data_IF_502740167164
#
_entry.id   IF_502740167164
#
_cell.length_a   1.000
_cell.length_b   1.000
_cell.length_c   1.000
_cell.angle_alpha   90.00
_cell.angle_beta   90.00
_cell.angle_gamma   90.00
#
_symmetry.space_group_name_H-M   'P 1'
#
loop_
_entity.id
_entity.type
_entity.pdbx_description
1 polymer ?
#
# COMPACT_ATOMS: atom_id res chain seq x y z
N UNK A 1 -22.93 33.44 -36.24
CA UNK A 1 -23.22 32.19 -35.29
C UNK A 1 -22.16 31.06 -35.69
N UNK A 2 -22.08 30.94 -37.11
CA UNK A 2 -21.14 29.78 -37.54
C UNK A 2 -19.61 29.69 -37.70
N UNK A 3 -19.21 30.84 -37.57
CA UNK A 3 -17.58 30.82 -38.00
C UNK A 3 -16.95 31.10 -36.10
N UNK A 4 -17.78 31.92 -35.17
CA UNK A 4 -16.85 31.31 -34.06
C UNK A 4 -17.15 29.95 -33.77
N UNK A 5 -17.89 29.08 -34.15
CA UNK A 5 -18.10 27.65 -33.36
C UNK A 5 -16.84 27.40 -34.20
N UNK A 6 -16.12 27.00 -35.49
CA UNK A 6 -15.51 26.28 -36.43
C UNK A 6 -13.87 27.01 -35.77
N UNK A 7 -14.26 28.24 -35.03
CA UNK A 7 -12.62 28.35 -34.46
C UNK A 7 -12.08 27.57 -33.09
N UNK A 8 -13.03 27.59 -32.41
CA UNK A 8 -13.45 26.74 -31.17
C UNK A 8 -12.81 25.57 -31.59
N UNK A 9 -13.96 24.68 -31.84
CA UNK A 9 -13.40 23.01 -32.21
C UNK A 9 -11.57 23.27 -32.97
N UNK A 10 -11.71 24.37 -34.12
CA UNK A 10 -9.91 23.97 -34.62
C UNK A 10 -8.67 24.32 -33.08
N UNK A 11 -9.28 24.89 -32.48
CA UNK A 11 -8.46 25.48 -31.15
C UNK A 11 -8.42 23.96 -30.22
N UNK A 12 -9.48 23.57 -29.90
CA UNK A 12 -9.87 22.17 -29.01
C UNK A 12 -8.85 20.82 -29.89
N UNK A 13 -9.32 20.47 -31.13
CA UNK A 13 -8.09 20.06 -31.57
C UNK A 13 -7.05 19.83 -31.79
N UNK A 14 -6.44 20.89 -32.11
CA UNK A 14 -4.94 21.11 -32.04
C UNK A 14 -4.25 21.59 -30.21
N UNK A 15 -5.24 21.64 -29.42
CA UNK A 15 -4.59 22.13 -27.77
C UNK A 15 -5.05 19.98 -27.80
N UNK A 16 -5.38 19.13 -28.33
CA UNK A 16 -5.67 17.49 -28.01
C UNK A 16 -3.94 16.98 -28.88
N UNK A 17 -3.92 17.15 -29.83
CA UNK A 17 -3.00 16.76 -30.62
C UNK A 17 -1.77 16.99 -29.88
N UNK A 18 -1.98 18.55 -29.53
CA UNK A 18 -0.12 18.80 -28.63
C UNK A 18 0.14 18.10 -27.09
N UNK A 19 -0.93 17.85 -26.79
CA UNK A 19 -1.35 17.21 -25.37
C UNK A 19 -0.57 15.87 -25.66
N UNK A 20 -1.33 15.29 -26.53
CA UNK A 20 -1.20 13.85 -27.23
C UNK A 20 0.29 13.59 -27.54
N UNK A 21 0.80 14.51 -28.34
CA UNK A 21 2.65 15.01 -28.65
C UNK A 21 3.21 14.91 -27.19
N UNK A 22 2.98 15.97 -26.93
CA UNK A 22 3.66 15.81 -25.03
C UNK A 22 3.45 14.39 -24.28
N UNK A 23 2.45 14.00 -24.26
CA UNK A 23 2.81 12.48 -23.61
C UNK A 23 3.53 11.60 -23.93
N UNK A 24 3.58 11.02 -25.51
CA UNK A 24 4.43 10.35 -26.49
C UNK A 24 5.36 10.79 -26.31
N UNK A 25 6.05 12.16 -26.10
CA UNK A 25 7.38 12.23 -25.78
C UNK A 25 7.70 11.79 -24.11
N UNK A 26 6.58 12.18 -22.98
CA UNK A 26 6.97 11.82 -21.79
C UNK A 26 7.13 10.24 -21.85
N UNK A 27 6.33 9.62 -22.62
CA UNK A 27 6.13 8.31 -22.33
C UNK A 27 7.32 7.76 -22.58
N UNK A 28 8.17 7.90 -23.95
CA UNK A 28 9.80 7.44 -24.57
C UNK A 28 10.87 7.75 -23.48
N UNK A 29 10.48 9.25 -22.75
CA UNK A 29 11.77 9.58 -21.81
C UNK A 29 11.04 9.42 -20.69
N UNK A 30 10.04 8.96 -19.92
CA UNK A 30 10.05 8.60 -18.56
C UNK A 30 8.62 7.89 -18.44
N UNK A 31 8.85 6.08 -19.30
CA UNK A 31 7.11 5.76 -19.10
C UNK A 31 6.65 4.85 -17.71
N UNK A 32 7.20 5.12 -16.47
CA UNK A 32 6.62 5.32 -15.68
C UNK A 32 6.15 6.13 -14.83
N UNK A 33 6.76 7.70 -15.10
CA UNK A 33 5.71 8.79 -14.58
C UNK A 33 4.16 8.79 -15.34
N UNK A 34 4.79 8.57 -16.77
CA UNK A 34 3.39 8.46 -17.32
C UNK A 34 2.13 7.70 -17.25
N UNK A 35 2.63 6.59 -17.17
CA UNK A 35 1.68 5.60 -16.56
C UNK A 35 1.51 5.70 -15.26
N UNK A 36 2.21 6.29 -14.36
CA UNK A 36 1.59 7.10 -13.10
C UNK A 36 0.46 7.70 -13.56
N UNK A 37 0.70 9.03 -14.22
CA UNK A 37 -0.02 10.11 -14.14
C UNK A 37 -1.75 9.05 -14.69
N UNK A 38 -1.28 8.62 -15.77
CA UNK A 38 -2.82 8.50 -16.59
C UNK A 38 -3.18 7.26 -15.62
N UNK A 39 -2.80 6.79 -14.79
CA UNK A 39 -3.51 6.05 -13.36
C UNK A 39 -4.14 6.97 -12.56
N UNK A 40 -3.53 8.00 -12.13
CA UNK A 40 -4.33 9.22 -11.29
C UNK A 40 -5.29 9.84 -12.58
N UNK A 41 -4.94 9.97 -13.64
CA UNK A 41 -6.34 11.01 -14.76
C UNK A 41 -7.39 9.50 -14.33
N UNK A 42 -7.20 8.45 -14.83
CA UNK A 42 -7.78 7.10 -14.79
C UNK A 42 -8.97 7.56 -13.59
N UNK A 43 -7.94 7.63 -12.32
CA UNK A 43 -8.97 7.68 -10.94
C UNK A 43 -9.71 8.66 -10.46
N UNK A 44 -9.64 9.93 -11.23
CA UNK A 44 -9.77 10.89 -11.02
C UNK A 44 -11.62 11.11 -12.04
N UNK A 45 -11.25 10.33 -13.84
CA UNK A 45 -12.16 10.49 -14.50
C UNK A 45 -13.23 9.53 -13.71
N UNK A 46 -12.71 8.66 -12.58
CA UNK A 46 -13.84 7.54 -12.33
C UNK A 46 -14.37 8.09 -10.61
N UNK A 47 -13.99 8.90 -9.78
CA UNK A 47 -14.18 9.84 -9.07
C UNK A 47 -15.15 10.86 -9.58
N UNK A 48 -15.14 11.24 -10.27
CA UNK A 48 -16.33 11.93 -10.79
C UNK A 48 -17.36 11.50 -11.49
N UNK A 49 -17.12 10.21 -12.34
CA UNK A 49 -18.54 9.23 -13.14
C UNK A 49 -19.11 8.91 -11.70
N UNK A 50 -18.43 8.08 -10.50
CA UNK A 50 -19.05 7.76 -9.14
C UNK A 50 -19.87 8.89 -8.37
N UNK A 51 -19.20 10.02 -8.99
CA UNK A 51 -19.80 11.10 -7.69
C UNK A 51 -21.06 11.72 -8.56
N UNK A 52 -21.26 11.78 -10.04
CA UNK A 52 -22.43 11.71 -10.64
C UNK A 52 -23.10 10.80 -10.58
N UNK A 53 -22.92 9.60 -10.17
CA UNK A 53 -24.29 8.61 -10.21
C UNK A 53 -24.22 8.46 -8.20
N UNK A 54 -24.05 8.97 -7.25
CA UNK A 54 -24.10 9.41 -6.30
C UNK A 54 -23.73 7.76 -5.34
N UNK A 55 -22.38 7.50 -5.97
CA UNK A 55 -21.90 6.30 -5.28
C UNK A 55 -20.40 6.46 -4.90
N UNK A 56 -20.12 6.45 -3.54
CA UNK A 56 -18.77 6.63 -3.37
C UNK A 56 -17.91 5.58 -4.11
N UNK A 57 -16.70 6.25 -4.44
CA UNK A 57 -15.30 6.18 -5.43
C UNK A 57 -15.43 4.98 -5.26
N UNK A 58 -15.14 3.89 -5.98
CA UNK A 58 -14.77 2.21 -5.86
C UNK A 58 -14.49 1.75 -7.24
N UNK A 59 -13.22 1.93 -7.86
CA UNK A 59 -12.78 0.84 -8.37
C UNK A 59 -12.87 -0.75 -7.51
N UNK A 60 -14.41 -1.76 -7.80
CA UNK A 60 -14.19 -2.62 -7.14
C UNK A 60 -14.48 -2.28 -5.83
N UNK A 61 -14.26 -1.81 -4.92
CA UNK A 61 -14.14 -1.05 -3.39
C UNK A 61 -12.67 -1.85 -2.58
N UNK A 62 -12.81 -1.47 -1.72
CA UNK A 62 -11.12 -1.55 -0.63
C UNK A 62 -11.85 -2.57 0.48
N UNK A 63 -10.65 -3.09 1.03
CA UNK A 63 -11.43 -3.87 2.33
C UNK A 63 -10.22 -3.33 3.50
N UNK A 64 -9.47 -2.45 3.23
CA UNK A 64 -8.28 -1.74 3.87
C UNK A 64 -7.47 -1.13 3.39
N UNK A 65 -7.12 -0.42 4.80
CA UNK A 65 -6.14 0.98 4.35
C UNK A 65 -4.64 0.34 5.41
N UNK A 66 -3.55 1.64 4.92
CA UNK A 66 -2.36 1.15 5.78
C UNK A 66 -1.75 2.57 5.44
N UNK A 67 -1.35 3.00 6.69
CA UNK A 67 -1.23 4.60 7.41
C UNK A 67 -0.10 4.43 8.12
N UNK A 68 0.77 5.72 8.00
CA UNK A 68 1.48 5.94 8.43
C UNK A 68 1.68 7.75 9.55
N UNK A 69 2.74 8.34 10.00
CA UNK A 69 2.88 9.91 10.02
C UNK A 69 2.29 10.40 9.01
N UNK A 70 2.71 9.98 7.86
CA UNK A 70 2.49 10.61 6.91
C UNK A 70 0.87 11.43 5.88
N UNK A 71 -0.21 10.51 7.11
CA UNK A 71 -1.32 10.84 6.77
C UNK A 71 -1.81 11.48 7.50
N UNK A 72 -1.17 12.47 8.43
CA UNK A 72 -0.59 13.29 9.76
C UNK A 72 -2.11 12.75 10.57
N UNK A 73 -2.72 13.62 11.45
CA UNK A 73 -3.89 13.38 12.52
C UNK A 73 -5.18 12.63 11.97
N UNK A 74 -5.34 11.64 12.00
CA UNK A 74 -6.76 10.83 11.76
C UNK A 74 -7.50 11.06 12.80
N UNK A 75 -8.78 10.94 12.24
CA UNK A 75 -10.06 10.91 12.62
C UNK A 75 -10.81 9.83 12.92
N UNK A 76 -10.52 8.88 13.60
CA UNK A 76 -10.31 7.41 14.16
C UNK A 76 -12.25 6.79 13.79
N UNK A 77 -12.61 7.96 14.64
CA UNK A 77 -14.05 7.98 14.62
C UNK A 77 -14.84 8.39 13.84
N UNK A 78 -13.91 8.87 12.59
CA UNK A 78 -14.96 8.75 11.28
C UNK A 78 -14.54 7.82 10.46
N UNK A 79 -13.21 7.47 10.29
CA UNK A 79 -12.79 6.13 9.80
C UNK A 79 -13.78 4.89 10.05
N UNK A 80 -14.25 5.13 11.19
CA UNK A 80 -14.68 3.61 11.52
C UNK A 80 -15.97 3.49 10.85
N UNK A 81 -17.10 4.91 10.62
CA UNK A 81 -18.51 4.25 9.86
C UNK A 81 -18.03 4.24 8.57
N UNK A 82 -17.03 3.65 8.32
CA UNK A 82 -17.06 3.61 7.13
C UNK A 82 -16.63 2.12 7.02
N UNK A 83 -17.89 1.25 6.58
CA UNK A 83 -17.75 -0.08 7.31
C UNK A 83 -17.84 -0.82 6.00
N UNK A 84 -16.87 -0.46 4.99
CA UNK A 84 -15.98 -1.01 3.56
C UNK A 84 -14.37 -1.56 4.76
N UNK A 85 -14.12 -0.67 5.21
CA UNK A 85 -12.98 -1.05 5.92
C UNK A 85 -12.45 -2.19 7.42
N UNK A 86 -12.36 -3.18 6.50
CA UNK A 86 -12.47 -4.50 7.11
C UNK A 86 -10.75 -4.66 8.01
N UNK A 87 -10.02 -3.58 7.79
CA UNK A 87 -8.30 -4.09 8.00
C UNK A 87 -7.69 -2.70 8.04
N UNK A 88 -7.05 -2.46 8.86
CA UNK A 88 -6.28 -1.00 9.24
C UNK A 88 -4.52 -1.74 9.35
N UNK A 89 -3.53 -1.30 8.85
CA UNK A 89 -2.45 -1.84 8.91
C UNK A 89 -1.84 0.06 9.51
N UNK A 90 -0.75 -0.47 10.35
CA UNK A 90 -0.45 0.95 11.13
C UNK A 90 1.19 1.16 11.18
N UNK A 91 1.92 1.70 10.60
CA UNK A 91 3.49 1.54 10.57
C UNK A 91 3.61 2.19 11.95
N UNK A 92 4.43 1.19 13.05
CA UNK A 92 5.27 1.08 14.01
C UNK A 92 6.50 1.68 14.05
N UNK A 93 7.46 1.20 13.25
CA UNK A 93 8.97 0.68 12.91
C UNK A 93 9.53 1.13 11.82
N UNK A 94 10.61 1.46 11.76
CA UNK A 94 11.44 1.31 10.71
C UNK A 94 12.80 1.26 11.09
N UNK A 95 13.21 0.28 10.51
CA UNK A 95 14.90 0.12 10.54
C UNK A 95 15.19 0.03 12.36
N UNK A 96 16.32 0.26 12.73
CA UNK A 96 16.47 0.28 14.01
C UNK A 96 16.34 1.69 14.62
N UNK A 97 15.80 1.82 15.66
CA UNK A 97 15.64 3.28 16.59
C UNK A 97 14.71 4.26 16.03
N UNK A 98 14.47 4.02 14.89
CA UNK A 98 13.12 4.91 14.30
C UNK A 98 11.30 4.23 14.88
N UNK A 99 10.72 4.79 15.57
CA UNK A 99 9.17 4.66 15.58
C UNK A 99 8.61 5.97 15.45
N UNK A 100 7.60 5.34 14.35
CA UNK A 100 6.30 6.04 14.00
C UNK A 100 5.31 6.95 15.53
N UNK A 101 5.88 8.35 15.00
CA UNK A 101 5.11 9.41 16.03
C UNK A 101 3.84 9.07 16.52
N UNK A 102 2.91 9.14 15.70
CA UNK A 102 1.30 8.64 15.47
C UNK A 102 1.29 7.30 15.67
N UNK A 103 2.21 6.15 16.24
CA UNK A 103 1.88 5.19 16.16
C UNK A 103 1.14 4.53 17.70
N UNK A 104 1.45 4.91 18.51
CA UNK A 104 0.58 4.96 19.73
C UNK A 104 -0.95 5.51 19.97
N UNK A 105 -0.65 6.60 19.24
CA UNK A 105 -2.25 7.33 19.33
C UNK A 105 -3.19 6.34 18.25
N UNK A 106 -2.47 5.92 17.11
CA UNK A 106 -3.28 5.21 15.76
C UNK A 106 -3.68 4.18 16.03
N UNK A 107 -2.88 2.77 16.83
CA UNK A 107 -3.35 1.75 17.55
C UNK A 107 -4.39 1.62 18.17
N UNK A 108 -4.33 2.56 19.43
CA UNK A 108 -5.22 2.78 20.49
C UNK A 108 -6.45 3.14 20.27
N UNK A 109 -6.22 4.43 19.33
CA UNK A 109 -7.69 4.69 19.18
C UNK A 109 -8.55 4.22 17.87
N UNK A 110 -8.18 3.71 16.88
CA UNK A 110 -8.52 2.81 15.70
C UNK A 110 -9.20 1.30 16.42
N UNK A 111 -8.66 0.30 17.40
CA UNK A 111 -8.78 -0.28 18.22
C UNK A 111 -9.91 0.25 19.13
N UNK A 112 -10.02 1.06 19.94
CA UNK A 112 -11.19 1.68 20.49
C UNK A 112 -12.27 2.25 19.76
N UNK A 113 -11.90 2.26 18.68
CA UNK A 113 -13.20 2.57 17.75
C UNK A 113 -14.01 1.22 16.95
N UNK A 114 -13.67 0.20 17.00
CA UNK A 114 -13.63 -1.64 16.99
C UNK A 114 -12.96 -1.25 15.25
N UNK A 115 -12.11 -1.14 14.77
CA UNK A 115 -11.39 -1.50 13.91
C UNK A 115 -10.41 -2.79 14.15
N UNK A 116 -10.45 -3.62 13.46
CA UNK A 116 -9.49 -4.73 13.07
C UNK A 116 -8.12 -4.36 12.58
N UNK A 117 -6.79 -3.84 13.34
CA UNK A 117 -5.65 -3.51 13.25
C UNK A 117 -4.85 -4.41 13.37
N UNK A 118 -3.23 -4.25 12.49
CA UNK A 118 -2.05 -5.04 12.58
C UNK A 118 -1.29 -4.07 12.63
N UNK A 119 0.36 -4.12 12.71
CA UNK A 119 1.19 -3.08 12.88
C UNK A 119 2.02 -4.06 11.84
N UNK A 120 2.83 -2.56 11.39
CA UNK A 120 3.89 -2.99 9.90
C UNK A 120 5.06 -2.48 10.59
N UNK A 121 6.51 -2.87 10.42
CA UNK A 121 7.48 -2.48 10.16
C UNK A 121 8.67 -2.60 8.84
N UNK A 122 8.80 -1.19 8.36
CA UNK A 122 9.29 -0.96 6.87
C UNK A 122 11.21 -1.66 7.65
N UNK A 123 11.41 -2.42 7.13
CA UNK A 123 12.42 -3.03 6.85
C UNK A 123 14.02 -2.07 6.25
N UNK A 124 15.07 -2.18 6.98
CA UNK A 124 16.33 -1.36 6.36
C UNK A 124 17.35 -2.29 6.52
N UNK A 125 17.67 -1.93 5.32
CA UNK A 125 19.71 -2.04 5.21
C UNK A 125 20.69 -1.81 6.19
N UNK A 126 20.10 -0.70 6.54
CA UNK A 126 20.98 0.16 7.47
C UNK A 126 21.44 -0.37 8.92
N UNK A 127 21.07 -1.51 9.61
CA UNK A 127 20.95 -1.87 10.65
C UNK A 127 20.67 -3.71 11.06
N UNK A 128 21.31 -4.29 11.74
CA UNK A 128 20.95 -5.90 12.03
C UNK A 128 19.25 -5.98 12.22
N UNK A 129 19.24 -7.18 11.34
CA UNK A 129 17.65 -7.41 11.43
C UNK A 129 17.17 -7.97 13.05
N UNK A 130 18.12 -8.33 14.02
CA UNK A 130 17.79 -8.89 15.24
C UNK A 130 17.61 -6.95 16.02
N UNK A 131 18.26 -6.20 15.45
CA UNK A 131 17.73 -4.79 16.49
C UNK A 131 16.94 -4.81 16.21
N UNK A 132 16.20 -4.82 14.19
CA UNK A 132 15.20 -4.45 13.80
C UNK A 132 13.79 -4.72 15.08
N UNK A 133 14.00 -5.85 14.64
CA UNK A 133 13.00 -6.54 15.37
C UNK A 133 12.87 -6.51 16.86
N UNK A 134 14.05 -6.50 17.97
CA UNK A 134 13.99 -5.60 19.02
C UNK A 134 12.93 -4.64 19.44
N UNK A 135 13.45 -3.58 18.09
CA UNK A 135 13.24 -2.23 18.55
C UNK A 135 11.50 -2.69 18.00
N UNK A 136 10.68 -3.45 17.04
CA UNK A 136 9.76 -3.90 16.52
C UNK A 136 8.71 -4.32 17.93
N UNK A 137 9.09 -5.28 18.47
CA UNK A 137 8.38 -6.32 19.60
C UNK A 137 8.60 -5.39 20.93
N UNK A 138 9.54 -4.35 21.25
CA UNK A 138 9.21 -3.30 22.29
C UNK A 138 7.64 -2.29 21.81
N UNK A 139 7.74 -1.66 20.75
CA UNK A 139 6.72 -0.68 20.36
C UNK A 139 5.56 -2.29 20.16
N UNK A 140 5.71 -2.71 19.55
CA UNK A 140 4.47 -3.29 19.15
C UNK A 140 3.41 -4.93 20.32
N UNK A 141 2.86 -4.83 21.08
CA UNK A 141 2.98 -5.49 21.89
C UNK A 141 1.33 -6.60 21.27
N UNK A 142 1.65 -7.83 21.45
CA UNK A 142 0.87 -8.91 21.23
C UNK A 142 -0.86 -8.48 21.32
N UNK A 143 -0.96 -7.90 22.84
CA UNK A 143 -2.35 -7.75 23.17
C UNK A 143 -2.98 -6.71 22.20
N UNK A 144 -2.18 -6.17 21.67
CA UNK A 144 -2.48 -4.70 20.55
C UNK A 144 -2.71 -5.33 19.20
N UNK A 145 -2.92 -6.55 18.77
CA UNK A 145 -2.43 -6.60 17.50
C UNK A 145 -3.98 -7.45 17.60
N UNK A 146 -4.59 -7.19 16.42
CA UNK A 146 -5.99 -7.79 16.05
C UNK A 146 -5.54 -9.08 14.53
N UNK A 147 -4.46 -8.17 14.25
CA UNK A 147 -3.81 -8.78 12.78
C UNK A 147 -2.48 -9.74 12.94
N UNK A 148 -2.25 -10.42 11.64
CA UNK A 148 -0.29 -10.90 11.64
C UNK A 148 0.14 -9.28 11.74
N UNK A 149 1.31 -9.15 11.95
CA UNK A 149 2.36 -7.99 11.90
C UNK A 149 2.51 -8.08 10.22
N UNK A 150 2.71 -7.00 9.73
CA UNK A 150 3.40 -6.78 8.25
C UNK A 150 5.18 -6.94 8.54
N UNK A 151 5.46 -7.16 7.87
CA UNK A 151 7.17 -6.98 7.53
C UNK A 151 7.17 -6.41 5.96
N UNK A 152 7.28 -5.12 6.02
CA UNK A 152 7.04 -4.33 4.68
C UNK A 152 8.94 -4.16 4.10
N UNK A 153 8.95 -4.56 2.88
CA UNK A 153 10.09 -5.02 2.17
C UNK A 153 10.65 -4.16 1.02
N UNK A 154 11.03 -3.38 1.28
CA UNK A 154 10.94 -1.67 -0.26
C UNK A 154 12.34 -1.64 -0.88
N UNK A 155 12.45 -1.65 -1.93
CA UNK A 155 13.54 -0.67 -2.47
C UNK A 155 13.92 0.32 -1.73
N UNK A 156 13.09 1.54 -1.42
CA UNK A 156 12.97 2.21 -0.44
C UNK A 156 14.14 2.38 0.46
N UNK A 157 13.80 0.96 1.54
CA UNK A 157 14.10 0.57 3.12
C UNK A 157 15.67 -0.17 2.82
N UNK A 158 15.64 -1.19 1.50
CA UNK A 158 16.73 -1.98 1.46
C UNK A 158 18.47 -1.09 0.43
N UNK A 159 17.61 -0.01 -0.62
CA UNK A 159 18.73 1.08 -0.92
C UNK A 159 19.86 -0.02 -1.83
N UNK A 160 19.12 -0.93 -2.22
CA UNK A 160 20.34 -2.10 -2.60
C UNK A 160 21.37 -2.49 -2.27
N UNK A 161 21.54 -2.51 -0.97
CA UNK A 161 23.01 -2.80 -0.05
C UNK A 161 22.38 -4.50 0.62
N UNK A 162 21.20 -4.86 0.48
CA UNK A 162 20.93 -6.44 -0.09
C UNK A 162 20.34 -6.68 -0.72
N UNK A 163 20.96 -7.61 -1.44
CA UNK A 163 20.66 -7.71 -2.74
C UNK A 163 20.50 -9.80 -2.85
N UNK A 164 19.11 -10.42 -3.34
CA UNK A 164 19.44 -11.66 -3.87
C UNK A 164 19.72 -12.57 -2.54
N UNK A 165 20.37 -13.84 -2.07
CA UNK A 165 19.87 -14.66 -0.99
C UNK A 165 20.71 -13.74 0.45
N UNK A 166 21.48 -12.31 0.95
CA UNK A 166 21.20 -11.85 1.56
C UNK A 166 20.31 -10.84 1.94
N UNK A 167 19.53 -10.16 1.16
CA UNK A 167 18.33 -10.22 1.40
C UNK A 167 17.03 -11.29 1.79
N UNK A 168 17.35 -12.16 1.30
CA UNK A 168 16.11 -13.33 1.36
C UNK A 168 16.65 -14.04 2.77
N UNK A 169 17.47 -14.18 3.07
CA UNK A 169 18.44 -14.39 4.48
C UNK A 169 18.00 -13.71 5.52
N UNK A 170 18.08 -12.49 5.47
CA UNK A 170 17.60 -11.35 6.34
C UNK A 170 16.33 -11.08 6.56
N UNK A 171 15.47 -11.75 5.59
CA UNK A 171 13.91 -11.25 5.18
C UNK A 171 13.22 -12.80 6.33
N UNK A 172 13.89 -13.96 5.85
CA UNK A 172 13.75 -14.97 6.94
C UNK A 172 13.88 -14.94 8.15
N UNK A 173 14.95 -14.32 8.78
CA UNK A 173 15.31 -14.44 10.19
C UNK A 173 14.59 -13.14 10.94
N UNK A 174 13.77 -11.93 10.08
CA UNK A 174 12.72 -11.18 10.52
C UNK A 174 11.48 -11.98 10.72
N UNK A 175 10.95 -12.81 9.58
CA UNK A 175 10.17 -13.80 9.83
C UNK A 175 9.95 -14.47 10.61
N UNK A 176 11.07 -15.21 10.95
CA UNK A 176 11.17 -16.85 12.23
C UNK A 176 11.24 -15.64 13.68
N UNK A 177 11.76 -14.81 14.00
CA UNK A 177 11.47 -13.57 15.00
C UNK A 177 10.35 -13.17 15.04
N UNK A 178 9.64 -13.03 13.87
CA UNK A 178 7.79 -12.63 14.06
C UNK A 178 7.38 -13.86 14.47
N UNK A 179 7.47 -15.09 13.65
CA UNK A 179 6.90 -16.30 14.20
C UNK A 179 6.67 -16.93 15.46
N UNK A 180 8.34 -16.77 16.08
CA UNK A 180 8.70 -17.05 17.31
C UNK A 180 7.86 -16.38 18.54
N UNK A 181 7.55 -14.90 18.26
CA UNK A 181 6.75 -13.76 19.50
C UNK A 181 5.61 -13.98 19.13
N UNK A 182 4.62 -13.71 17.92
CA UNK A 182 3.24 -13.18 17.65
C UNK A 182 2.76 -14.72 17.34
N UNK A 183 3.38 -15.79 17.49
CA UNK A 183 2.98 -17.12 16.66
C UNK A 183 2.58 -17.48 15.68
N UNK A 184 2.47 -16.49 15.02
CA UNK A 184 1.85 -16.71 12.85
C UNK A 184 3.34 -16.80 12.53
N UNK A 185 3.48 -16.63 11.14
CA UNK A 185 4.52 -15.68 10.19
C UNK A 185 4.13 -14.59 9.71
N UNK A 186 4.73 -13.49 9.40
CA UNK A 186 4.28 -12.37 9.11
C UNK A 186 3.54 -12.41 8.00
N UNK A 187 2.92 -11.17 7.38
CA UNK A 187 2.42 -11.00 5.97
C UNK A 187 3.83 -10.03 5.74
N UNK A 188 4.12 -10.61 4.30
CA UNK A 188 4.89 -10.43 3.61
C UNK A 188 4.24 -8.59 2.46
N UNK A 189 4.90 -7.76 2.78
CA UNK A 189 4.53 -6.51 1.88
C UNK A 189 5.75 -6.49 0.98
N UNK A 190 5.48 -6.34 -0.30
CA UNK A 190 6.72 -5.34 -0.87
C UNK A 190 5.96 -4.60 -2.85
N UNK A 191 6.03 -4.18 -3.47
CA UNK A 191 5.75 -4.06 -4.76
C UNK A 191 6.27 -5.09 -5.40
N UNK A 192 5.22 -5.24 -6.25
CA UNK A 192 5.18 -6.10 -7.53
C UNK A 192 7.00 -6.32 -8.05
N UNK A 193 7.37 -5.48 -8.64
CA UNK A 193 8.67 -5.36 -9.36
C UNK A 193 10.05 -5.99 -8.52
N UNK A 194 9.69 -5.10 -7.32
CA UNK A 194 10.96 -5.31 -6.30
C UNK A 194 10.55 -6.97 -5.73
N UNK A 195 9.37 -7.58 -5.72
CA UNK A 195 8.78 -8.63 -5.14
C UNK A 195 9.75 -10.12 -5.74
N UNK A 196 8.84 -9.75 -7.36
CA UNK A 196 9.34 -10.67 -8.31
C UNK A 196 11.09 -10.78 -8.58
N UNK A 197 12.07 -9.18 -8.58
CA UNK A 197 13.31 -9.55 -8.91
C UNK A 197 14.61 -9.69 -7.75
N UNK A 198 14.10 -9.85 -6.46
CA UNK A 198 15.05 -9.61 -5.01
C UNK A 198 14.29 -10.75 -4.54
N UNK A 199 12.95 -11.24 -4.39
CA UNK A 199 12.80 -11.75 -3.04
C UNK A 199 12.25 -13.23 -3.98
N UNK A 200 11.65 -13.78 -5.38
CA UNK A 200 11.41 -14.72 -5.75
C UNK A 200 10.28 -16.01 -5.01
N UNK A 201 10.34 -16.63 -5.37
CA UNK A 201 9.09 -18.05 -5.16
C UNK A 201 9.69 -18.39 -3.42
N UNK A 202 11.02 -18.12 -2.77
CA UNK A 202 11.04 -18.37 -1.39
C UNK A 202 10.19 -18.28 -0.54
N UNK A 203 9.12 -16.77 -1.17
CA UNK A 203 8.09 -16.34 -0.27
C UNK A 203 6.69 -16.37 -0.81
N UNK A 204 6.95 -17.08 -1.62
CA UNK A 204 5.31 -17.37 -2.09
C UNK A 204 4.21 -18.18 -0.84
N UNK A 205 5.13 -18.97 -0.01
CA UNK A 205 4.44 -19.65 1.23
C UNK A 205 3.61 -18.80 2.40
N UNK A 206 4.25 -17.28 2.33
CA UNK A 206 3.59 -16.76 2.96
C UNK A 206 2.32 -15.72 2.87
N UNK A 207 0.90 -15.32 3.51
CA UNK A 207 0.77 -14.18 2.91
C UNK A 207 0.92 -13.01 1.95
N UNK A 208 1.10 -12.74 0.99
CA UNK A 208 1.65 -11.34 -0.06
C UNK A 208 0.40 -10.65 0.32
N UNK A 209 1.14 -9.22 0.62
CA UNK A 209 0.37 -7.87 0.30
C UNK A 209 1.35 -7.13 -0.52
N UNK A 210 0.72 -6.99 -1.80
CA UNK A 210 1.78 -6.66 -2.87
C UNK A 210 0.94 -5.26 -3.40
N UNK A 211 1.86 -4.02 -3.18
CA UNK A 211 1.71 -2.91 -4.43
C UNK A 211 1.55 -3.07 -5.75
N UNK A 212 0.77 -2.68 -6.71
CA UNK A 212 0.57 -2.59 -7.96
C UNK A 212 -0.49 -1.36 -8.19
N UNK A 213 0.20 -0.32 -9.05
CA UNK A 213 -0.87 0.76 -9.32
C UNK A 213 -1.36 1.03 -10.50
N UNK A 214 -0.81 -0.21 -11.03
CA UNK A 214 -1.34 -0.14 -12.40
C UNK A 214 -3.20 -0.62 -12.31
N UNK A 215 -3.77 -0.70 -13.42
CA UNK A 215 -5.15 -1.01 -13.93
C UNK A 215 -5.52 -2.51 -13.71
N UNK A 216 -4.15 -3.41 -13.43
CA UNK A 216 -4.04 -4.95 -13.60
C UNK A 216 -4.06 -5.25 -12.03
N UNK A 217 -4.49 -6.54 -11.48
CA UNK A 217 -3.86 -7.27 -10.28
C UNK A 217 -2.47 -7.78 -10.72
N UNK A 218 -1.97 -7.84 -9.35
CA UNK A 218 -0.27 -8.40 -9.23
C UNK A 218 -0.18 -9.83 -10.03
N UNK A 219 0.80 -10.25 -10.85
CA UNK A 219 1.86 -11.07 -11.10
C UNK A 219 2.38 -11.35 -10.69
N UNK A 220 2.41 -12.80 -9.72
CA UNK A 220 3.87 -12.95 -8.70
C UNK A 220 4.25 -14.32 -9.18
N UNK A 221 5.25 -14.02 -9.66
CA UNK A 221 6.36 -14.90 -10.02
C UNK A 221 6.39 -16.68 -9.20
N UNK A 222 6.77 -17.75 -10.28
CA UNK A 222 6.56 -18.77 -9.25
C UNK A 222 5.36 -19.74 -8.95
N UNK A 223 3.94 -19.24 -9.23
CA UNK A 223 2.90 -19.50 -8.62
C UNK A 223 2.86 -19.06 -7.57
N UNK A 224 2.74 -18.02 -7.38
CA UNK A 224 2.61 -17.39 -5.75
C UNK A 224 1.09 -16.46 -5.90
N UNK A 225 0.85 -16.57 -4.97
CA UNK A 225 -0.53 -15.53 -4.92
C UNK A 225 -0.71 -14.18 -4.48
N UNK A 226 -1.34 -13.22 -4.80
CA UNK A 226 -1.55 -11.80 -3.95
C UNK A 226 -2.50 -12.39 -3.23
N UNK A 227 -2.34 -11.94 -1.44
CA UNK A 227 -3.63 -12.17 -0.83
C UNK A 227 -3.97 -10.70 -0.33
N UNK A 228 -3.25 -9.92 -0.56
CA UNK A 228 -3.95 -8.24 -0.25
C UNK A 228 -2.98 -7.39 -1.71
N UNK A 229 -4.09 -6.76 -2.31
CA UNK A 229 -3.34 -6.03 -3.22
C UNK A 229 -3.48 -4.43 -2.66
N UNK A 230 -2.69 -4.03 -2.85
CA UNK A 230 -2.33 -2.29 -2.46
C UNK A 230 -2.41 -1.46 -4.34
N UNK A 231 -3.70 -1.38 -4.23
CA UNK A 231 -4.14 -0.97 -5.69
C UNK A 231 -4.12 0.77 -5.93
N UNK A 232 -4.11 1.50 -4.54
CA UNK A 232 -3.60 2.68 -4.88
C UNK A 232 -3.00 3.56 -3.80
N UNK A 233 -2.12 4.41 -3.84
CA UNK A 233 -1.67 5.33 -2.65
C UNK A 233 -2.22 6.57 -2.78
N UNK A 234 -3.69 6.71 -3.61
CA UNK A 234 -3.96 8.15 -3.87
C UNK A 234 -5.06 8.21 -3.20
N UNK A 235 -5.68 7.37 -2.25
CA UNK A 235 -7.23 7.58 -1.52
C UNK A 235 -7.67 8.34 -1.14
N UNK A 236 -8.71 9.08 -0.82
CA UNK A 236 -9.46 9.80 -0.17
C UNK A 236 -10.66 9.73 0.57
N UNK A 237 -10.40 9.64 1.77
CA UNK A 237 -11.30 9.16 2.75
C UNK A 237 -11.30 10.06 4.12
N UNK A 238 -13.04 10.60 4.21
CA UNK A 238 -13.42 11.22 5.48
C UNK A 238 -12.81 11.07 6.72
N UNK A 239 -12.21 11.55 7.43
CA UNK A 239 -11.21 11.49 8.23
C UNK A 239 -9.74 11.55 8.53
N UNK A 240 -8.92 11.76 7.37
CA UNK A 240 -7.49 11.55 7.00
C UNK A 240 -7.37 12.61 5.92
N UNK A 241 -7.09 13.81 6.84
CA UNK A 241 -6.47 14.93 5.52
C UNK A 241 -5.58 14.74 4.21
N UNK A 242 -5.14 13.81 4.31
CA UNK A 242 -3.69 13.46 3.41
C UNK A 242 -4.17 12.50 2.40
N UNK A 243 -3.78 11.91 1.62
CA UNK A 243 -3.50 10.64 0.88
C UNK A 243 -3.61 9.58 1.54
N UNK A 244 -4.61 7.94 1.25
CA UNK A 244 -4.06 7.04 1.82
C UNK A 244 -4.20 5.85 1.03
N UNK A 245 -3.66 4.42 1.57
CA UNK A 245 -3.46 3.83 0.95
C UNK A 245 -4.50 2.96 0.86
N UNK A 246 -4.78 1.91 -0.32
CA UNK A 246 -6.39 1.56 -0.65
C UNK A 246 -6.06 0.37 -1.00
N UNK A 247 -6.61 -1.05 -0.26
CA UNK A 247 -6.12 -2.43 -0.53
C UNK A 247 -7.20 -3.20 -0.66
N UNK A 248 -7.60 -3.87 -0.98
CA UNK A 248 -8.48 -4.93 -1.32
C UNK A 248 -7.87 -6.61 -1.19
N UNK A 249 -8.48 -7.41 -0.55
CA UNK A 249 -8.22 -8.93 -0.54
C UNK A 249 -8.57 -9.50 -1.79
N UNK A 250 -7.61 -10.86 -1.95
CA UNK A 250 -7.41 -11.02 -3.38
C UNK A 250 -7.26 -12.76 -3.36
N UNK A 251 -7.58 -13.33 -4.33
CA UNK A 251 -7.64 -14.95 -3.83
C UNK A 251 -8.50 -15.89 -2.98
N UNK A 252 -9.65 -15.45 -2.60
CA UNK A 252 -10.08 -15.63 -1.74
C UNK A 252 -9.95 -15.13 -0.17
N UNK A 253 -8.79 -14.96 0.45
CA UNK A 253 -8.33 -14.54 1.23
C UNK A 253 -9.53 -13.44 1.90
N UNK A 254 -9.75 -13.45 2.91
CA UNK A 254 -10.82 -12.99 3.78
C UNK A 254 -10.42 -12.20 5.25
N UNK A 255 -10.76 -11.51 6.09
CA UNK A 255 -10.09 -10.76 7.31
C UNK A 255 -9.78 -11.87 8.55
N UNK A 256 -10.77 -13.01 8.27
CA UNK A 256 -10.17 -14.01 8.93
C UNK A 256 -9.11 -15.28 9.01
N UNK A 257 -8.13 -14.90 7.69
CA UNK A 257 -7.16 -15.32 7.70
C UNK A 257 -6.00 -14.59 8.39
N UNK A 258 -6.28 -13.06 8.10
CA UNK A 258 -5.12 -12.34 8.72
C UNK A 258 -5.31 -12.34 10.33
N UNK A 259 -6.07 -12.52 10.96
CA UNK A 259 -6.36 -12.98 12.36
C UNK A 259 -5.16 -13.44 13.00
N UNK A 260 -4.51 -12.72 13.68
CA UNK A 260 -3.48 -13.18 15.15
C UNK A 260 -3.57 -14.35 16.20
#
# INVERSE_FOLDING_TARGET
MKKGLKYTLVSLGSLVVLAGVGLGIMYVVSPYKVKRWLGIVSSYSDVFVDRLKGQPYTHGGYDGIDVSKHNGVIKWKEIAKNKRIKFVYIRATHGKGYVDRHYRRNIRLARKYGLKVGSYHLMSAGSSVTAQFRDFQKMVKKSEQDLIPVLDVEEKGIQGRWKGRQLQDSIQVFADLVKKHYGKYPVIYSNESFYNKEMGAKFNRYYLFIANYNSRQPSIDGRGKCNIWQYSETGHLHGIGERVDLSRFMNGTTIKDLML
#
